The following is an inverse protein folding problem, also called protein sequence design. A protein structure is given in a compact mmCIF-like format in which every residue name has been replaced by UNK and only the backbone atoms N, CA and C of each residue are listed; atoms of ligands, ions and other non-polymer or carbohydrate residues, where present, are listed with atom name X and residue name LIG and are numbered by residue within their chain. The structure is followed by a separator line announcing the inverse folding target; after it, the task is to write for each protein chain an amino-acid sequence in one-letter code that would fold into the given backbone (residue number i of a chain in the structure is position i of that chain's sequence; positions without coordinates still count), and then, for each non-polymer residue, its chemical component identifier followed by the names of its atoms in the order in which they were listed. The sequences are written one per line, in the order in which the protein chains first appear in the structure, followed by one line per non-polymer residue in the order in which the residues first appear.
data_IF_452664920701
#
_entry.id   IF_452664920701
#
_cell.length_a   1.000
_cell.length_b   1.000
_cell.length_c   1.000
_cell.angle_alpha   90.00
_cell.angle_beta   90.00
_cell.angle_gamma   90.00
#
_symmetry.space_group_name_H-M   'P 1'
#
loop_
_entity.id
_entity.type
_entity.pdbx_description
1 polymer ?
#
# COMPACT_ATOMS: atom_id res chain seq x y z
N UNK A 1 44.42 -0.15 6.41
CA UNK A 1 43.70 -0.64 5.31
C UNK A 1 42.55 -1.58 5.33
N UNK A 2 42.13 -1.83 6.81
CA UNK A 2 40.78 -2.17 7.05
C UNK A 2 39.65 -1.29 7.35
N UNK A 3 39.65 0.00 8.13
CA UNK A 3 39.08 1.13 8.33
C UNK A 3 37.86 1.45 7.40
N UNK A 4 38.40 1.94 6.45
CA UNK A 4 38.15 2.19 5.44
C UNK A 4 37.08 1.49 4.28
N UNK A 5 36.73 0.82 4.29
CA UNK A 5 35.47 -0.60 4.10
C UNK A 5 34.09 0.16 5.20
N UNK A 6 34.07 0.26 6.45
CA UNK A 6 33.26 0.35 7.31
C UNK A 6 32.54 1.94 7.18
N UNK A 7 33.52 2.48 6.35
CA UNK A 7 32.97 4.01 6.50
C UNK A 7 32.27 4.40 5.10
N UNK A 8 32.08 3.40 4.12
CA UNK A 8 31.25 3.18 2.73
C UNK A 8 30.04 2.60 3.00
N UNK A 9 29.38 2.08 4.26
CA UNK A 9 28.46 1.50 3.87
C UNK A 9 27.29 2.38 4.40
N UNK A 10 27.52 3.14 4.72
CA UNK A 10 26.63 4.26 5.23
C UNK A 10 25.93 5.06 4.41
N UNK A 11 27.03 5.65 3.03
CA UNK A 11 26.51 6.26 2.07
C UNK A 11 25.25 5.64 1.29
N UNK A 12 24.55 6.12 0.55
CA UNK A 12 23.57 5.21 -0.65
C UNK A 12 24.49 5.03 -1.40
N UNK A 13 24.48 3.96 -2.16
CA UNK A 13 25.89 3.98 -3.14
C UNK A 13 25.13 4.33 -4.47
N UNK A 14 23.83 3.86 -3.92
CA UNK A 14 22.96 4.76 -5.50
C UNK A 14 21.82 4.96 -5.46
N UNK A 15 22.23 6.52 -4.99
CA UNK A 15 20.81 7.28 -4.64
C UNK A 15 19.86 7.43 -5.40
N UNK A 16 20.09 7.20 -6.45
CA UNK A 16 19.05 7.06 -7.98
C UNK A 16 17.94 6.10 -7.79
N UNK A 17 18.43 4.69 -7.56
CA UNK A 17 17.58 3.54 -6.75
C UNK A 17 16.84 4.10 -5.47
N UNK A 18 17.63 4.80 -4.64
CA UNK A 18 16.86 5.18 -3.35
C UNK A 18 15.75 5.56 -3.87
N UNK A 19 15.84 7.08 -4.60
CA UNK A 19 15.10 7.99 -4.80
C UNK A 19 13.51 7.61 -5.27
N UNK A 20 13.80 6.53 -6.35
CA UNK A 20 12.89 5.98 -7.07
C UNK A 20 12.13 5.15 -6.09
N UNK A 21 12.98 3.93 -4.99
CA UNK A 21 11.95 3.46 -4.01
C UNK A 21 11.26 4.38 -2.89
N UNK A 22 12.16 5.46 -2.91
CA UNK A 22 10.70 6.55 -1.96
C UNK A 22 9.88 7.12 -2.26
N UNK A 23 9.95 7.50 -3.92
CA UNK A 23 9.06 8.34 -4.74
C UNK A 23 8.19 7.39 -4.68
N UNK A 24 8.28 6.07 -4.98
CA UNK A 24 6.97 4.94 -5.04
C UNK A 24 6.20 4.63 -3.88
N UNK A 25 7.01 4.68 -3.06
CA UNK A 25 6.66 4.25 -1.43
C UNK A 25 5.64 5.38 -0.94
N UNK A 26 5.70 6.87 -1.32
CA UNK A 26 5.18 7.57 -0.51
C UNK A 26 4.17 8.24 -1.44
N UNK A 27 4.26 8.21 -2.75
CA UNK A 27 3.00 8.80 -3.63
C UNK A 27 2.48 7.82 -4.63
N UNK A 28 3.07 6.37 -4.67
CA UNK A 28 2.30 5.52 -5.54
C UNK A 28 1.69 4.18 -4.89
N UNK A 29 1.65 4.40 -3.97
CA UNK A 29 1.39 2.92 -3.64
C UNK A 29 0.27 1.82 -3.76
N UNK A 30 -0.79 2.84 -4.55
CA UNK A 30 -1.84 1.99 -5.37
C UNK A 30 -1.43 1.86 -6.98
N UNK A 31 -0.62 2.50 -7.22
CA UNK A 31 -0.27 2.62 -8.75
C UNK A 31 0.42 0.69 -9.28
N UNK A 32 -0.07 0.50 -10.42
CA UNK A 32 0.24 -0.66 -10.84
C UNK A 32 1.64 -0.81 -10.94
N UNK A 33 2.59 -1.96 -10.41
CA UNK A 33 3.83 -2.34 -10.49
C UNK A 33 5.23 -2.26 -11.45
N UNK A 34 3.68 -2.55 -12.94
CA UNK A 34 5.07 -2.64 -13.73
C UNK A 34 5.47 -1.60 -14.19
N UNK A 35 4.93 -0.47 -14.28
CA UNK A 35 5.92 1.04 -14.69
C UNK A 35 7.14 1.47 -13.56
N UNK A 36 6.83 0.72 -12.36
CA UNK A 36 8.12 0.68 -11.06
C UNK A 36 9.05 -0.19 -11.88
N UNK A 37 8.40 -1.61 -11.63
CA UNK A 37 9.74 -2.72 -12.45
C UNK A 37 10.52 -2.10 -13.23
N UNK A 38 9.52 -1.41 -14.57
CA UNK A 38 10.42 -0.90 -15.49
C UNK A 38 11.77 0.35 -15.57
N UNK A 39 11.00 1.30 -14.55
CA UNK A 39 12.23 2.54 -13.77
C UNK A 39 13.16 1.68 -13.30
N UNK A 40 12.89 0.57 -12.24
CA UNK A 40 14.00 0.62 -11.60
C UNK A 40 15.18 -0.53 -12.56
N UNK A 41 14.18 -1.42 -13.63
CA UNK A 41 15.06 -2.25 -14.36
C UNK A 41 16.52 -0.91 -15.39
N UNK A 42 15.47 -0.08 -15.72
CA UNK A 42 16.16 1.23 -16.46
C UNK A 42 17.14 1.43 -15.87
N UNK A 43 17.11 1.97 -14.33
CA UNK A 43 17.95 2.60 -14.01
C UNK A 43 19.22 1.68 -13.33
N UNK A 44 18.98 0.12 -12.88
CA UNK A 44 19.91 -0.56 -12.90
C UNK A 44 21.01 -0.61 -14.13
N UNK A 45 20.57 -1.04 -15.28
CA UNK A 45 21.02 -0.90 -16.80
C UNK A 45 21.89 0.12 -17.00
N UNK A 46 21.07 1.55 -16.80
CA UNK A 46 21.90 2.33 -17.35
C UNK A 46 23.03 3.20 -16.54
N UNK A 47 23.35 2.84 -14.73
CA UNK A 47 24.18 2.83 -13.82
C UNK A 47 25.12 1.77 -14.13
N UNK A 48 24.72 0.79 -14.84
CA UNK A 48 25.60 -0.44 -15.09
C UNK A 48 25.41 -1.23 -13.00
N UNK A 49 24.51 -0.89 -12.29
CA UNK A 49 24.66 -1.52 -10.97
C UNK A 49 24.87 -2.86 -10.82
N UNK A 50 26.15 -3.31 -10.26
CA UNK A 50 25.81 -5.20 -9.67
C UNK A 50 24.14 -5.28 -9.43
N UNK A 51 24.10 -6.47 -9.45
CA UNK A 51 22.70 -6.96 -9.16
C UNK A 51 22.66 -6.90 -7.55
N UNK A 52 23.46 -7.42 -7.16
CA UNK A 52 23.56 -7.78 -5.23
C UNK A 52 23.36 -6.31 -4.79
N UNK A 53 24.16 -5.45 -5.07
CA UNK A 53 24.53 -3.97 -4.79
C UNK A 53 23.20 -2.89 -5.01
N UNK A 54 22.14 -3.55 -6.05
CA UNK A 54 21.04 -3.10 -6.63
C UNK A 54 20.49 -3.45 -5.77
N UNK A 55 20.14 -4.40 -5.42
CA UNK A 55 18.66 -5.48 -4.56
C UNK A 55 19.15 -4.43 -3.57
N UNK A 56 20.49 -4.54 -2.63
CA UNK A 56 20.34 -4.02 -1.28
C UNK A 56 20.04 -2.60 -1.46
N UNK A 57 20.15 -1.94 -2.03
CA UNK A 57 19.94 -0.37 -2.11
C UNK A 57 18.15 -0.18 -2.20
N UNK A 58 17.44 -1.17 -3.07
CA UNK A 58 16.07 -1.01 -2.79
C UNK A 58 15.54 -1.68 -1.37
N UNK A 59 16.45 -2.92 -0.83
CA UNK A 59 15.99 -3.24 0.67
C UNK A 59 16.25 -1.80 1.30
N UNK A 60 17.56 -1.03 1.69
CA UNK A 60 17.74 -0.07 2.44
C UNK A 60 16.82 1.18 2.00
N UNK A 61 16.11 1.19 1.17
CA UNK A 61 14.90 2.36 0.60
C UNK A 61 13.79 2.28 1.56
N UNK A 62 13.63 0.89 1.57
CA UNK A 62 12.41 0.05 1.97
C UNK A 62 12.42 0.53 3.49
N UNK A 63 13.51 -0.16 4.28
CA UNK A 63 13.72 0.21 5.67
C UNK A 63 14.00 1.36 6.51
N UNK A 64 14.61 2.38 5.10
CA UNK A 64 15.08 3.73 5.36
C UNK A 64 13.26 4.63 5.39
N UNK A 65 12.50 4.24 4.40
CA UNK A 65 11.08 4.24 4.16
C UNK A 65 10.59 4.39 5.83
N UNK A 66 10.14 2.85 6.68
CA UNK A 66 9.03 2.31 7.56
C UNK A 66 10.09 3.09 8.35
N UNK A 67 11.10 3.74 8.48
CA UNK A 67 11.81 4.46 9.83
C UNK A 67 11.22 5.89 10.24
N UNK A 68 11.47 6.38 8.72
CA UNK A 68 11.41 7.58 8.81
C UNK A 68 9.93 8.27 8.39
N UNK A 69 8.61 6.87 8.43
CA UNK A 69 7.29 7.43 7.90
C UNK A 69 6.74 7.69 8.81
N UNK A 70 5.66 9.04 8.70
CA UNK A 70 4.98 9.53 9.60
C UNK A 70 4.04 8.76 10.71
N UNK A 71 3.92 8.99 11.58
CA UNK A 71 2.71 8.05 12.40
C UNK A 71 0.82 8.14 11.63
N UNK A 72 0.57 7.52 11.93
CA UNK A 72 -0.70 6.84 11.30
C UNK A 72 -0.83 6.48 10.06
N UNK A 73 -1.59 6.76 9.24
CA UNK A 73 -1.44 5.87 7.75
C UNK A 73 -0.27 5.66 7.07
N UNK A 74 0.42 6.81 7.45
CA UNK A 74 1.86 6.66 6.31
C UNK A 74 2.42 5.74 6.99
N UNK A 75 2.62 5.56 8.29
CA UNK A 75 3.50 4.09 8.60
C UNK A 75 2.84 2.88 8.13
N UNK A 76 1.28 2.47 7.94
CA UNK A 76 0.97 1.61 7.72
C UNK A 76 0.73 1.33 5.61
N UNK A 77 0.80 2.39 5.10
CA UNK A 77 1.33 2.29 3.63
C UNK A 77 2.45 2.68 3.53
N UNK A 78 3.76 2.68 3.98
CA UNK A 78 5.60 2.00 4.17
C UNK A 78 5.38 0.62 4.59
N UNK A 79 4.55 0.08 5.76
CA UNK A 79 4.63 -1.29 6.12
C UNK A 79 4.20 -2.11 5.06
N UNK A 80 3.00 -1.67 4.03
CA UNK A 80 2.22 -2.35 3.38
C UNK A 80 3.06 -2.26 2.01
N UNK A 81 4.11 -1.16 1.44
CA UNK A 81 4.92 -1.61 0.45
C UNK A 81 5.98 -2.04 0.41
N UNK A 82 6.51 -2.10 1.75
CA UNK A 82 7.88 -2.64 2.42
C UNK A 82 7.89 -4.30 2.45
N UNK A 83 6.12 -5.17 2.96
CA UNK A 83 5.96 -6.10 3.13
C UNK A 83 5.39 -6.56 2.02
N UNK A 84 4.62 -6.05 1.26
CA UNK A 84 3.76 -6.82 0.12
C UNK A 84 4.15 -6.31 -1.14
N UNK A 85 4.34 -4.83 -1.54
CA UNK A 85 4.70 -4.42 -2.78
C UNK A 85 6.46 -4.71 -3.16
N UNK A 86 6.92 -4.86 -2.63
CA UNK A 86 8.29 -4.90 -2.96
C UNK A 86 8.69 -5.88 -3.90
N UNK A 87 8.35 -7.04 -2.31
CA UNK A 87 8.19 -8.84 -3.04
C UNK A 87 7.91 -8.88 -3.84
N UNK A 88 6.68 -8.55 -4.58
CA UNK A 88 6.24 -8.83 -5.91
C UNK A 88 6.67 -8.10 -6.67
N UNK A 89 7.03 -6.67 -6.64
CA UNK A 89 8.01 -5.98 -7.73
C UNK A 89 9.28 -7.25 -7.86
N UNK A 90 9.76 -7.22 -7.07
CA UNK A 90 11.08 -8.12 -7.37
C UNK A 90 10.92 -9.83 -7.84
N UNK A 91 9.68 -10.09 -7.90
CA UNK A 91 9.20 -11.57 -7.93
C UNK A 91 8.75 -10.88 -9.83
N UNK A 92 8.29 -9.64 -10.22
CA UNK A 92 8.09 -9.47 -11.71
C UNK A 92 9.54 -8.84 -12.18
N UNK A 93 10.67 -8.59 -11.29
CA UNK A 93 11.87 -7.79 -11.87
C UNK A 93 12.82 -9.07 -12.21
N UNK A 94 12.57 -10.06 -11.44
CA UNK A 94 13.27 -11.38 -11.36
C UNK A 94 13.41 -11.85 -13.44
N UNK A 95 12.23 -11.34 -13.82
CA UNK A 95 12.47 -11.59 -15.36
C UNK A 95 13.24 -10.77 -16.49
N UNK A 96 13.57 -9.75 -15.44
CA UNK A 96 14.52 -9.18 -15.98
C UNK A 96 16.03 -9.51 -16.12
N UNK A 97 16.61 -10.80 -15.43
CA UNK A 97 17.90 -11.14 -15.16
C UNK A 97 18.12 -12.39 -16.43
N UNK A 98 19.87 -11.90 -16.57
CA UNK A 98 20.02 -12.68 -18.02
C UNK A 98 20.41 -13.82 -17.59
N UNK A 99 19.83 -15.20 -18.08
CA UNK A 99 20.51 -16.59 -17.91
C UNK A 99 21.48 -16.93 -16.99
N UNK A 100 22.28 -16.23 -17.13
CA UNK A 100 23.65 -16.36 -17.24
C UNK A 100 23.74 -15.58 -15.53
N UNK A 101 22.56 -15.05 -15.19
CA UNK A 101 22.76 -14.19 -13.77
C UNK A 101 21.98 -14.93 -12.87
N UNK A 102 21.96 -15.65 -11.63
CA UNK A 102 21.18 -15.97 -10.64
C UNK A 102 20.45 -14.97 -9.72
N UNK A 103 19.55 -14.89 -9.72
CA UNK A 103 18.92 -13.99 -8.99
C UNK A 103 18.92 -13.98 -7.64
N UNK A 104 18.67 -15.39 -7.36
CA UNK A 104 18.46 -16.27 -6.08
C UNK A 104 19.55 -15.95 -5.50
N UNK A 105 20.85 -16.18 -5.69
CA UNK A 105 22.54 -15.94 -5.04
C UNK A 105 22.54 -14.03 -5.01
N UNK A 106 22.32 -13.73 -6.04
CA UNK A 106 22.15 -12.10 -5.73
C UNK A 106 21.40 -11.27 -4.75
N UNK A 107 20.24 -11.85 -4.75
CA UNK A 107 19.17 -11.80 -3.39
C UNK A 107 20.01 -12.11 -2.05
N UNK A 108 20.31 -13.38 -2.28
CA UNK A 108 20.74 -14.05 -0.73
C UNK A 108 21.82 -12.90 -0.39
N UNK A 109 23.20 -12.84 -1.08
CA UNK A 109 24.20 -11.60 -1.06
C UNK A 109 23.97 -10.30 -0.71
N UNK A 110 22.89 -9.88 -0.98
CA UNK A 110 22.58 -8.24 -0.87
C UNK A 110 21.68 -8.45 0.31
N UNK A 111 20.94 -9.52 1.05
CA UNK A 111 20.36 -9.65 2.64
C UNK A 111 21.53 -9.91 3.70
N UNK A 112 22.89 -10.77 2.84
CA UNK A 112 23.82 -10.95 3.71
C UNK A 112 24.49 -9.74 4.09
N UNK A 113 24.51 -8.70 2.72
CA UNK A 113 25.14 -7.14 3.36
C UNK A 113 23.96 -5.92 4.04
N UNK A 114 22.75 -6.36 3.55
CA UNK A 114 22.09 -5.60 4.64
C UNK A 114 21.86 -6.52 6.49
N UNK A 115 22.17 -7.55 6.52
CA UNK A 115 22.51 -7.96 7.81
C UNK A 115 23.70 -7.01 8.78
N UNK A 116 24.03 -6.58 8.03
CA UNK A 116 25.75 -6.22 8.16
C UNK A 116 25.12 -4.71 8.70
N UNK A 117 24.00 -4.29 8.41
CA UNK A 117 23.95 -3.08 8.75
C UNK A 117 22.69 -2.90 9.81
N UNK A 118 23.44 -3.55 11.27
CA UNK A 118 22.87 -3.65 11.93
C UNK A 118 22.00 -2.28 12.92
N UNK A 119 22.84 -0.97 13.02
CA UNK A 119 21.78 0.18 13.25
C UNK A 119 20.79 0.45 12.70
N UNK A 120 21.05 0.02 11.37
CA UNK A 120 19.88 0.23 10.76
C UNK A 120 18.25 -0.52 10.98
N UNK A 121 18.88 -1.43 11.07
CA UNK A 121 17.57 -2.57 11.52
C UNK A 121 17.05 -2.60 12.82
N UNK A 122 17.92 -2.18 13.53
CA UNK A 122 17.47 -2.13 15.08
C UNK A 122 16.52 -1.07 15.25
N UNK A 123 16.55 0.00 14.09
CA UNK A 123 15.85 1.01 14.50
C UNK A 123 14.74 0.50 13.56
N UNK A 124 14.44 0.06 12.58
CA UNK A 124 13.30 -0.63 12.20
C UNK A 124 12.85 -1.84 12.77
N UNK A 125 12.95 -2.28 13.53
CA UNK A 125 13.01 -3.34 14.62
C UNK A 125 11.91 -2.60 15.47
N UNK A 126 12.95 -1.26 16.06
CA UNK A 126 12.13 -1.02 17.21
C UNK A 126 10.92 -0.23 16.66
N UNK A 127 10.84 0.94 15.68
CA UNK A 127 9.64 1.17 14.67
C UNK A 127 8.56 -0.01 14.34
N UNK A 128 8.56 -1.12 14.19
CA UNK A 128 7.69 -2.40 14.14
C UNK A 128 7.29 -2.61 15.05
N UNK A 129 8.02 -2.95 16.19
CA UNK A 129 8.07 -3.89 17.43
C UNK A 129 8.07 -5.02 16.88
N UNK A 130 8.98 -5.65 15.90
CA UNK A 130 8.64 -7.32 15.38
C UNK A 130 10.44 -6.89 14.64
N UNK A 131 10.72 -8.65 14.27
CA UNK A 131 11.82 -9.07 13.29
C UNK A 131 11.67 -8.65 11.92
N UNK A 132 12.10 -6.99 11.56
CA UNK A 132 11.91 -6.99 9.95
C UNK A 132 11.91 -8.02 9.02
N UNK A 133 13.26 -8.16 8.98
CA UNK A 133 14.13 -8.88 8.35
C UNK A 133 13.64 -10.00 8.26
N UNK A 134 13.73 -10.67 9.41
CA UNK A 134 12.60 -12.29 9.39
C UNK A 134 11.42 -12.81 8.76
N UNK A 135 10.72 -11.44 9.26
CA UNK A 135 9.41 -11.55 8.16
C UNK A 135 9.09 -11.48 6.88
N UNK A 136 10.39 -10.26 6.33
CA UNK A 136 10.61 -10.35 4.46
C UNK A 136 11.28 -11.49 4.49
N UNK A 137 12.12 -12.15 4.80
CA UNK A 137 12.68 -13.33 4.44
C UNK A 137 11.61 -14.42 3.53
N UNK A 138 10.72 -14.65 4.89
CA UNK A 138 9.53 -15.05 4.71
C UNK A 138 8.05 -14.97 3.47
N UNK A 139 8.03 -13.56 3.24
CA UNK A 139 7.56 -13.39 2.41
C UNK A 139 8.41 -13.32 0.96
N UNK A 140 9.84 -13.25 1.19
CA UNK A 140 10.99 -13.60 -0.31
C UNK A 140 10.56 -14.95 -0.34
N UNK A 141 10.38 -15.58 0.42
CA UNK A 141 10.74 -17.15 0.15
C UNK A 141 9.32 -18.06 -0.23
N UNK A 142 8.45 -17.30 0.37
CA UNK A 142 6.98 -17.18 0.05
C UNK A 142 6.62 -17.01 -1.74
N UNK A 143 7.23 -16.21 -2.22
CA UNK A 143 7.62 -16.11 -3.62
C UNK A 143 8.53 -16.25 -4.30
N UNK A 144 8.91 -17.38 -3.78
CA UNK A 144 10.20 -18.27 -4.56
C UNK A 144 11.32 -17.35 -5.58
N UNK A 145 11.49 -16.64 -4.26
CA UNK A 145 12.83 -15.51 -4.49
C UNK A 145 14.06 -15.99 -3.87
N UNK A 146 13.67 -17.01 -2.86
CA UNK A 146 15.22 -17.62 -1.62
C UNK A 146 14.57 -18.99 -2.10
N UNK A 147 15.82 -19.78 -2.25
CA UNK A 147 15.84 -21.46 -1.78
C UNK A 147 15.56 -21.35 0.08
N UNK A 148 15.04 -22.79 0.41
CA UNK A 148 15.16 -23.41 1.52
C UNK A 148 16.31 -22.84 2.06
N UNK A 149 17.56 -23.32 1.48
CA UNK A 149 18.76 -23.23 2.27
C UNK A 149 19.30 -21.98 2.64
N UNK A 150 18.89 -20.57 1.55
CA UNK A 150 19.27 -19.30 2.24
C UNK A 150 18.31 -18.82 3.17
N UNK A 151 16.97 -19.47 2.70
CA UNK A 151 16.35 -18.60 4.18
C UNK A 151 16.75 -19.09 5.75
N UNK A 152 17.00 -20.08 5.24
CA UNK A 152 17.61 -21.27 7.25
C UNK A 152 18.63 -20.77 7.58
N UNK A 153 19.55 -20.01 6.65
CA UNK A 153 20.94 -20.15 7.03
C UNK A 153 21.19 -17.83 6.99
N UNK A 154 19.87 -17.34 6.49
CA UNK A 154 20.25 -15.84 7.02
C UNK A 154 18.94 -15.95 8.01
N UNK A 155 18.17 -16.87 8.26
CA UNK A 155 17.24 -16.62 9.52
C UNK A 155 18.21 -17.36 10.80
N UNK A 156 19.13 -17.96 10.79
CA UNK A 156 20.16 -17.93 11.44
C UNK A 156 21.24 -17.05 11.69
N UNK A 157 21.76 -16.81 10.72
CA UNK A 157 22.36 -15.16 10.90
C UNK A 157 21.52 -14.11 12.09
N UNK A 158 20.41 -13.72 11.47
CA UNK A 158 19.40 -12.96 12.23
C UNK A 158 19.51 -13.17 13.45
N UNK A 159 19.20 -14.42 14.09
CA UNK A 159 19.00 -14.67 14.78
C UNK A 159 19.63 -14.45 16.08
N UNK A 160 21.25 -14.85 15.25
CA UNK A 160 23.02 -14.59 16.38
C UNK A 160 22.72 -13.37 16.29
N UNK A 161 22.55 -12.40 15.41
CA UNK A 161 22.28 -10.98 15.19
C UNK A 161 21.89 -10.33 16.08
N UNK A 162 20.45 -10.95 16.74
CA UNK A 162 19.17 -9.99 17.24
C UNK A 162 19.68 -10.88 18.94
N UNK A 163 20.61 -11.80 19.41
CA UNK A 163 21.49 -11.98 20.90
C UNK A 163 21.59 -11.35 21.52
N UNK A 164 22.23 -10.17 21.09
CA UNK A 164 22.73 -8.61 21.63
C UNK A 164 22.23 -7.95 21.08
N UNK A 165 21.08 -7.50 20.65
CA UNK A 165 20.14 -6.52 20.83
C UNK A 165 19.73 -6.02 21.64
N UNK A 166 18.89 -4.88 22.28
CA UNK A 166 18.79 -4.40 23.09
C UNK A 166 16.66 -4.96 22.96
N UNK A 167 16.61 -5.10 23.83
CA UNK A 167 14.82 -5.73 24.02
C UNK A 167 14.17 -4.18 23.69
N UNK A 168 12.95 -4.35 23.14
CA UNK A 168 11.78 -3.32 22.66
C UNK A 168 11.48 -2.83 23.97
N UNK A 169 11.75 -1.61 24.26
CA UNK A 169 10.63 -1.22 25.46
C UNK A 169 9.17 -1.52 24.72
N UNK A 170 8.42 -1.58 25.96
CA UNK A 170 7.36 -2.25 25.85
C UNK A 170 6.03 -0.51 25.47
N UNK A 171 5.95 0.13 24.57
CA UNK A 171 5.45 1.54 24.05
C UNK A 171 4.07 0.94 23.47
N UNK A 172 3.04 1.70 24.41
CA UNK A 172 1.64 1.49 24.68
C UNK A 172 1.48 2.44 23.34
N UNK A 173 2.30 3.14 22.31
CA UNK A 173 1.23 3.31 21.09
C UNK A 173 1.42 2.68 19.89
N UNK A 174 0.18 2.51 19.27
CA UNK A 174 0.01 1.22 18.05
C UNK A 174 0.77 1.29 17.09
N UNK A 175 1.59 0.98 17.18
CA UNK A 175 2.86 0.71 16.38
C UNK A 175 2.67 -0.13 14.86
N UNK A 176 2.95 -0.26 13.82
CA UNK A 176 2.49 -0.47 12.60
C UNK A 176 3.21 -2.05 12.76
N UNK A 177 3.11 -2.89 12.88
CA UNK A 177 3.08 -4.09 13.39
C UNK A 177 2.67 -4.85 11.86
N UNK A 178 3.96 -5.20 10.78
CA UNK A 178 4.18 -6.02 9.74
C UNK A 178 2.91 -7.14 9.72
N UNK A 179 3.04 -8.01 10.58
CA UNK A 179 2.55 -9.26 11.12
C UNK A 179 1.19 -8.89 10.77
N UNK A 180 0.39 -7.92 10.97
CA UNK A 180 -0.92 -7.83 11.29
C UNK A 180 -1.35 -7.03 9.40
N UNK A 181 -0.80 -6.22 8.85
CA UNK A 181 -0.74 -6.01 7.57
C UNK A 181 -0.56 -7.49 6.35
N UNK A 182 0.23 -8.52 6.33
CA UNK A 182 0.77 -9.80 6.26
C UNK A 182 -0.66 -10.48 6.58
N UNK A 183 -1.48 -10.24 7.83
CA UNK A 183 -2.74 -11.28 7.83
C UNK A 183 -3.97 -10.70 7.41
N UNK A 184 -3.62 -9.09 6.65
CA UNK A 184 -4.52 -8.78 6.23
C UNK A 184 -4.79 -9.00 4.38
N UNK A 185 -3.81 -9.09 4.05
CA UNK A 185 -4.04 -9.69 2.81
C UNK A 185 -4.75 -10.76 2.29
N UNK A 186 -4.53 -11.93 2.80
CA UNK A 186 -5.25 -12.82 2.34
C UNK A 186 -7.07 -12.32 3.06
N UNK A 187 -7.08 -12.01 3.74
CA UNK A 187 -8.52 -11.23 4.49
C UNK A 187 -8.99 -10.65 3.30
N UNK A 188 -8.14 -9.92 2.54
CA UNK A 188 -9.06 -9.49 1.17
C UNK A 188 -9.05 -9.80 0.07
N UNK A 189 -8.33 -10.86 -0.03
CA UNK A 189 -8.23 -11.85 -1.36
C UNK A 189 -9.75 -12.46 -1.12
N UNK A 190 -10.04 -13.07 0.12
CA UNK A 190 -11.21 -14.24 1.05
C UNK A 190 -12.48 -12.97 0.46
N UNK A 191 -12.39 -12.23 0.97
CA UNK A 191 -13.78 -11.05 0.91
C UNK A 191 -13.72 -11.14 -0.56
N UNK A 192 -13.11 -10.46 -1.50
CA UNK A 192 -13.07 -10.94 -3.01
C UNK A 192 -13.80 -11.98 -3.46
N UNK A 193 -12.58 -13.18 -3.16
CA UNK A 193 -13.28 -14.00 -3.50
C UNK A 193 -15.17 -14.77 -3.59
N UNK A 194 -15.17 -14.37 -2.18
CA UNK A 194 -16.39 -15.17 -1.24
C UNK A 194 -17.85 -13.64 -2.28
N UNK A 195 -17.21 -12.58 -2.54
CA UNK A 195 -17.65 -11.60 -3.30
C UNK A 195 -18.33 -11.54 -4.34
N UNK A 196 -17.57 -12.39 -5.14
CA UNK A 196 -17.39 -13.10 -6.77
C UNK A 196 -18.28 -14.15 -7.21
N UNK A 197 -18.42 -15.41 -5.79
CA UNK A 197 -19.02 -16.57 -6.19
C UNK A 197 -20.45 -16.01 -5.41
N UNK A 198 -21.13 -16.26 -6.50
CA UNK A 198 -22.77 -16.23 -7.00
C UNK A 198 -23.54 -15.30 -5.87
N UNK A 199 -23.70 -14.38 -6.40
CA UNK A 199 -25.18 -13.50 -5.22
C UNK A 199 -26.64 -14.25 -4.90
N UNK A 200 -26.46 -15.78 -4.84
CA UNK A 200 -27.41 -16.79 -4.93
C UNK A 200 -27.79 -17.27 -3.46
N UNK A 201 -27.09 -16.72 -2.61
CA UNK A 201 -26.77 -17.30 -1.26
C UNK A 201 -26.35 -16.54 -0.04
N UNK A 202 -27.23 -15.28 0.54
CA UNK A 202 -27.19 -14.70 1.39
C UNK A 202 -25.93 -13.85 1.46
N UNK A 203 -26.01 -12.22 1.28
CA UNK A 203 -25.50 -11.08 1.47
C UNK A 203 -25.22 -10.70 3.10
N UNK A 204 -26.48 -11.59 3.48
CA UNK A 204 -26.37 -10.74 4.78
C UNK A 204 -25.34 -11.27 6.13
N UNK A 205 -24.84 -11.79 5.67
CA UNK A 205 -23.11 -12.55 6.78
C UNK A 205 -22.50 -11.47 6.47
N UNK A 206 -21.97 -10.97 5.34
CA UNK A 206 -20.95 -10.46 4.58
C UNK A 206 -21.24 -9.28 4.93
N UNK A 207 -22.42 -8.70 4.95
CA UNK A 207 -23.07 -7.57 5.56
C UNK A 207 -22.61 -6.92 6.77
N UNK A 208 -22.58 -8.09 8.08
CA UNK A 208 -22.37 -8.23 9.35
C UNK A 208 -20.57 -8.02 9.16
N UNK A 209 -20.09 -8.57 8.65
CA UNK A 209 -18.78 -8.69 8.63
C UNK A 209 -17.93 -7.48 8.26
N UNK A 210 -18.72 -7.01 6.89
CA UNK A 210 -18.35 -5.35 6.40
C UNK A 210 -18.16 -4.38 7.32
N UNK A 211 -19.57 -4.43 7.91
CA UNK A 211 -20.16 -3.59 9.47
C UNK A 211 -19.26 -3.13 10.40
N UNK A 212 -18.90 -4.66 11.05
CA UNK A 212 -17.47 -4.56 12.20
C UNK A 212 -16.73 -4.18 11.76
N UNK A 213 -15.80 -4.77 10.26
CA UNK A 213 -14.48 -4.34 10.12
C UNK A 213 -14.61 -2.87 9.59
N UNK A 214 -15.85 -1.92 9.58
CA UNK A 214 -15.92 -0.48 9.34
C UNK A 214 -15.88 0.12 10.85
N UNK A 215 -15.24 -0.25 11.92
CA UNK A 215 -15.08 -0.06 13.27
C UNK A 215 -13.62 0.00 13.01
N UNK A 216 -12.92 0.99 12.72
CA UNK A 216 -11.63 1.55 13.61
C UNK A 216 -10.37 1.12 12.34
N UNK A 217 -8.85 0.39 13.10
CA UNK A 217 -7.58 0.12 12.45
C UNK A 217 -8.02 -0.73 11.64
N UNK A 218 -8.82 -2.00 11.65
CA UNK A 218 -8.72 -3.00 10.89
C UNK A 218 -9.25 -2.63 9.61
N UNK A 219 -9.66 -1.41 9.20
CA UNK A 219 -10.21 -1.40 7.90
C UNK A 219 -8.49 -0.32 7.25
N UNK A 220 -8.32 0.27 8.11
CA UNK A 220 -7.01 1.09 7.24
C UNK A 220 -5.75 -0.10 6.94
N UNK A 221 -5.97 -1.07 7.84
CA UNK A 221 -4.85 -2.46 7.49
C UNK A 221 -5.43 -3.33 6.22
N UNK A 222 -6.79 -3.62 6.04
CA UNK A 222 -7.07 -4.06 4.89
C UNK A 222 -6.89 -2.93 3.59
N UNK A 223 -7.05 -1.50 4.11
CA UNK A 223 -6.96 -0.87 2.95
C UNK A 223 -5.89 -1.01 1.89
N UNK A 224 -4.93 -0.74 3.12
CA UNK A 224 -3.11 -0.48 2.63
C UNK A 224 -2.92 -1.94 2.01
N UNK A 225 -3.09 -2.78 2.62
CA UNK A 225 -2.99 -4.73 2.23
C UNK A 225 -3.66 -4.44 0.20
N UNK A 226 -4.58 -3.88 0.33
CA UNK A 226 -5.51 -4.34 -0.73
C UNK A 226 -4.94 -3.02 -1.93
N UNK A 227 -4.43 -1.63 -1.39
CA UNK A 227 -3.46 -1.05 -1.84
C UNK A 227 -2.00 -1.53 -2.55
N UNK A 228 -1.21 -1.97 -1.44
CA UNK A 228 -0.48 -2.07 -2.03
C UNK A 228 -0.36 -3.42 -2.98
N UNK A 229 -1.64 -4.29 -3.04
CA UNK A 229 -1.46 -5.55 -3.90
C UNK A 229 -2.35 -4.85 -5.02
N UNK A 230 -2.70 -3.94 -5.24
CA UNK A 230 -3.04 -3.63 -6.44
C UNK A 230 -4.78 -4.13 -6.37
N UNK A 231 -5.47 -4.48 -4.91
CA UNK A 231 -6.70 -4.71 -5.25
C UNK A 231 -7.87 -4.16 -4.45
N UNK A 232 -7.22 -2.89 -4.22
CA UNK A 232 -8.21 -1.83 -3.64
C UNK A 232 -9.31 -1.51 -4.83
N UNK A 233 -9.02 -1.18 -5.95
CA UNK A 233 -9.92 -0.87 -6.81
C UNK A 233 -11.21 -2.11 -6.67
N UNK A 234 -10.87 -2.98 -6.57
CA UNK A 234 -12.19 -4.12 -6.98
C UNK A 234 -12.36 -4.28 -5.24
N UNK A 235 -11.89 -4.24 -4.24
CA UNK A 235 -12.36 -4.27 -2.70
C UNK A 235 -13.22 -2.84 -2.46
N UNK A 236 -12.89 -1.79 -3.09
CA UNK A 236 -13.69 -0.43 -3.07
C UNK A 236 -14.94 -0.46 -3.48
N UNK A 237 -14.93 -1.27 -5.44
CA UNK A 237 -16.28 -1.38 -6.07
C UNK A 237 -17.38 -2.67 -5.28
N UNK A 238 -16.39 -3.28 -4.81
CA UNK A 238 -17.59 -4.65 -4.22
C UNK A 238 -18.02 -4.40 -2.81
N UNK A 239 -17.22 -3.26 -1.95
CA UNK A 239 -17.87 -3.04 -0.91
C UNK A 239 -19.13 -2.02 -0.95
N UNK A 240 -18.94 -1.21 -2.17
CA UNK A 240 -19.68 -0.21 -2.90
C UNK A 240 -21.21 -0.85 -3.50
N UNK A 241 -21.20 -2.74 -4.03
CA UNK A 241 -22.13 -3.00 -4.48
C UNK A 241 -23.48 -3.29 -3.40
N UNK A 242 -22.89 -3.34 -1.83
CA UNK A 242 -23.51 -3.59 -0.92
C UNK A 242 -25.02 -2.74 -1.09
N UNK A 243 -26.10 -3.10 -1.11
CA UNK A 243 -27.78 -2.65 -1.26
C UNK A 243 -27.85 -0.80 -0.59
N UNK A 244 -28.43 -0.43 -0.98
CA UNK A 244 -28.99 1.28 -0.89
C UNK A 244 -29.29 1.03 0.84
N UNK A 245 -29.07 -0.14 2.03
CA UNK A 245 -29.21 0.16 3.32
C UNK A 245 -27.93 0.66 3.62
N UNK A 246 -26.76 0.32 2.95
CA UNK A 246 -25.22 0.91 3.29
C UNK A 246 -24.63 2.08 2.81
N UNK A 247 -25.61 2.58 1.58
CA UNK A 247 -25.40 3.62 1.22
C UNK A 247 -24.53 4.54 2.10
N UNK A 248 -24.98 5.09 2.67
CA UNK A 248 -23.65 6.12 3.94
C UNK A 248 -22.60 5.84 4.63
N UNK A 249 -22.79 4.10 4.54
CA UNK A 249 -21.23 3.66 5.19
C UNK A 249 -20.43 3.57 4.05
N UNK A 250 -20.77 3.36 3.10
CA UNK A 250 -19.99 2.55 1.92
C UNK A 250 -19.49 3.87 1.21
N UNK A 251 -20.15 4.93 0.66
CA UNK A 251 -20.14 6.27 0.53
C UNK A 251 -18.86 7.00 1.59
N UNK A 252 -19.05 6.74 2.90
CA UNK A 252 -17.76 7.26 3.87
C UNK A 252 -16.52 6.39 3.55
N UNK A 253 -16.41 5.12 3.22
CA UNK A 253 -15.13 4.13 3.14
C UNK A 253 -14.79 4.79 2.21
N UNK A 254 -15.09 4.71 1.09
CA UNK A 254 -14.89 5.85 -0.58
C UNK A 254 -14.50 7.07 -0.44
N UNK A 255 -15.30 7.60 0.43
CA UNK A 255 -14.55 9.01 0.66
C UNK A 255 -12.77 9.11 1.69
N UNK A 256 -13.23 8.20 2.77
CA UNK A 256 -12.04 7.97 3.55
C UNK A 256 -10.94 7.20 2.72
N UNK A 257 -11.32 6.30 1.56
CA UNK A 257 -9.93 5.89 0.44
C UNK A 257 -9.51 7.10 -0.46
N UNK A 258 -10.26 7.98 -1.06
CA UNK A 258 -10.17 9.01 -1.42
C UNK A 258 -9.11 10.06 -0.77
N UNK A 259 -9.12 10.41 0.53
CA UNK A 259 -8.77 11.30 1.74
C UNK A 259 -7.21 10.33 1.83
N UNK A 260 -6.85 9.10 2.07
CA UNK A 260 -6.10 8.45 2.17
C UNK A 260 -5.03 7.95 1.18
N UNK A 261 -5.88 7.96 -0.25
CA UNK A 261 -4.62 7.04 -0.95
C UNK A 261 -4.94 8.13 -2.10
N UNK A 262 -5.50 8.92 -2.26
CA UNK A 262 -5.60 10.13 -3.17
C UNK A 262 -6.77 9.96 -4.15
N UNK A 263 -6.92 10.41 -5.17
CA UNK A 263 -7.59 10.86 -6.77
C UNK A 263 -7.16 9.75 -7.86
N UNK A 264 -6.49 9.08 -7.86
CA UNK A 264 -5.64 7.93 -8.84
C UNK A 264 -6.39 6.94 -8.24
N UNK A 265 -7.26 6.87 -7.36
CA UNK A 265 -8.12 5.71 -7.54
C UNK A 265 -9.02 6.33 -7.99
N UNK A 266 -9.56 6.44 -9.47
CA UNK A 266 -10.26 7.26 -10.53
C UNK A 266 -11.38 6.56 -10.37
N UNK A 267 -11.92 5.69 -9.66
CA UNK A 267 -12.81 5.07 -9.73
C UNK A 267 -14.34 5.20 -8.85
N UNK A 268 -13.91 6.18 -7.77
CA UNK A 268 -15.48 6.52 -6.99
C UNK A 268 -16.02 7.19 -8.20
N UNK A 269 -16.06 8.24 -9.15
CA UNK A 269 -16.75 9.03 -9.76
C UNK A 269 -17.97 7.52 -10.81
N UNK A 270 -17.42 6.44 -10.87
CA UNK A 270 -17.91 5.63 -12.19
C UNK A 270 -18.75 4.54 -11.43
N UNK A 271 -18.68 3.93 -10.64
CA UNK A 271 -19.56 2.92 -9.69
C UNK A 271 -21.08 2.87 -9.29
N UNK A 272 -20.88 4.21 -7.99
CA UNK A 272 -22.20 5.23 -7.65
C UNK A 272 -22.84 5.49 -8.44
N UNK A 273 -22.48 5.81 -10.32
CA UNK A 273 -23.04 6.19 -10.95
C UNK A 273 -24.49 5.57 -11.72
N UNK A 274 -24.36 4.55 -11.91
CA UNK A 274 -25.45 3.39 -12.94
C UNK A 274 -25.93 1.87 -12.43
N UNK A 275 -25.74 1.07 -11.19
CA UNK A 275 -26.19 0.43 -11.07
C UNK A 275 -27.98 0.28 -10.42
N UNK A 276 -28.09 1.08 -9.16
CA UNK A 276 -29.08 1.89 -8.43
C UNK A 276 -30.17 2.57 -8.26
N UNK A 277 -29.48 3.44 -9.56
CA UNK A 277 -30.99 4.45 -9.80
C UNK A 277 -31.77 3.88 -10.88
N UNK A 278 -32.56 3.44 -11.16
CA UNK A 278 -33.27 2.80 -11.72
C UNK A 278 -33.86 3.73 -12.67
N UNK A 279 -33.89 3.28 -14.21
CA UNK A 279 -34.70 3.43 -15.24
C UNK A 279 -34.90 5.07 -15.19
N UNK A 280 -33.42 5.67 -16.10
CA UNK A 280 -33.40 7.22 -16.58
C UNK A 280 -32.20 7.57 -16.69
N UNK A 281 -31.38 7.07 -17.39
CA UNK A 281 -29.89 7.35 -17.77
C UNK A 281 -29.36 9.04 -18.26
N UNK A 282 -28.51 9.24 -17.24
CA UNK A 282 -27.92 10.75 -17.96
C UNK A 282 -26.67 10.27 -17.90
N UNK A 283 -25.92 9.99 -19.00
CA UNK A 283 -24.30 9.72 -18.75
C UNK A 283 -23.42 11.61 -19.01
N UNK A 284 -22.84 11.81 -18.23
CA UNK A 284 -22.13 13.20 -17.98
C UNK A 284 -20.66 12.47 -18.65
N UNK A 285 -20.47 12.98 -19.68
CA UNK A 285 -19.22 12.73 -20.28
C UNK A 285 -18.21 13.09 -19.31
N UNK A 286 -17.32 12.66 -19.88
CA UNK A 286 -15.47 12.41 -18.87
C UNK A 286 -14.95 14.20 -18.67
N UNK A 287 -15.21 15.33 -19.78
CA UNK A 287 -14.65 16.38 -20.07
C UNK A 287 -15.22 17.14 -18.99
N UNK A 288 -16.07 17.22 -17.82
CA UNK A 288 -16.52 17.76 -17.20
C UNK A 288 -15.56 17.59 -15.57
N UNK A 289 -15.12 16.65 -15.48
CA UNK A 289 -14.16 16.34 -14.41
C UNK A 289 -12.84 16.58 -14.77
N UNK A 290 -12.14 17.05 -15.59
CA UNK A 290 -10.83 17.69 -15.88
C UNK A 290 -10.47 18.82 -15.30
N UNK A 291 -11.39 19.28 -14.72
CA UNK A 291 -11.17 20.91 -13.89
C UNK A 291 -10.29 20.82 -12.93
N UNK A 292 -10.59 19.79 -11.72
CA UNK A 292 -9.71 19.78 -10.90
C UNK A 292 -8.40 19.32 -10.98
N UNK A 293 -7.82 20.79 -11.14
CA UNK A 293 -6.16 20.48 -10.18
C UNK A 293 -5.08 19.46 -9.71
N UNK A 294 -4.29 19.13 -9.87
CA UNK A 294 -3.62 18.16 -9.30
C UNK A 294 -2.93 18.73 -7.48
N UNK A 295 -3.68 18.77 -6.70
CA UNK A 295 -3.30 19.38 -5.22
C UNK A 295 -4.16 18.78 -4.33
N UNK A 296 -3.98 18.86 -3.12
CA UNK A 296 -4.31 18.25 -1.46
C UNK A 296 -5.73 18.86 -1.99
N UNK A 297 -6.39 17.57 -1.17
CA UNK A 297 -8.05 17.46 -1.82
C UNK A 297 -8.93 18.71 -1.49
N UNK A 298 -8.92 19.09 -1.97
CA UNK A 298 -9.39 20.96 -1.90
C UNK A 298 -10.97 20.67 -1.42
N UNK A 299 -11.59 22.05 -0.60
CA UNK A 299 -12.79 22.27 -0.04
C UNK A 299 -13.56 21.64 -1.22
N UNK A 300 -13.63 21.72 -2.77
CA UNK A 300 -14.19 21.32 -3.59
C UNK A 300 -14.92 20.41 -4.09
N UNK A 301 -13.52 18.85 -3.69
CA UNK A 301 -13.88 17.49 -3.88
C UNK A 301 -15.13 17.02 -2.57
N UNK A 302 -15.16 17.61 -1.47
CA UNK A 302 -15.70 17.56 -0.51
C UNK A 302 -16.93 17.83 -0.66
N UNK A 303 -17.13 19.47 -0.79
CA UNK A 303 -18.28 19.87 -1.90
C UNK A 303 -18.90 19.03 -2.93
N UNK A 304 -18.28 18.82 -3.92
CA UNK A 304 -18.70 17.39 -4.82
C UNK A 304 -19.33 16.47 -4.34
N UNK A 305 -18.46 15.49 -3.25
CA UNK A 305 -19.29 14.53 -2.64
C UNK A 305 -20.49 14.71 -1.95
N UNK A 306 -20.44 16.16 -1.38
CA UNK A 306 -21.62 16.38 -0.61
C UNK A 306 -22.98 16.46 -1.41
N UNK A 307 -22.84 16.93 -2.79
CA UNK A 307 -23.70 17.28 -3.90
C UNK A 307 -24.25 16.33 -4.42
N UNK A 308 -23.72 15.26 -3.87
CA UNK A 308 -23.86 14.09 -4.87
C UNK A 308 -24.56 13.35 -4.08
N UNK A 309 -24.13 13.34 -2.66
CA UNK A 309 -24.90 12.38 -1.47
C UNK A 309 -26.16 13.13 -0.82
N UNK A 310 -26.40 14.73 -0.84
CA UNK A 310 -27.49 15.10 -1.38
C UNK A 310 -29.04 14.90 -2.02
N UNK A 311 -27.90 14.43 -3.90
CA UNK A 311 -28.43 14.49 -4.78
C UNK A 311 -29.33 12.85 -4.94
N UNK A 312 -28.66 12.16 -4.00
CA UNK A 312 -28.66 10.60 -3.99
C UNK A 312 -30.31 10.48 -2.98
N UNK A 313 -30.62 11.25 -1.80
CA UNK A 313 -31.81 11.35 -1.33
C UNK A 313 -32.71 12.60 -1.04
N UNK A 314 -32.58 13.39 -2.10
CA UNK A 314 -33.77 14.50 -2.80
C UNK A 314 -34.77 14.32 -3.74
N UNK A 315 -35.71 13.65 -3.76
CA UNK A 315 -36.93 13.20 -4.91
C UNK A 315 -36.69 15.02 -6.07
N UNK A 316 -36.49 15.69 -5.58
CA UNK A 316 -36.61 17.33 -6.11
C UNK A 316 -35.26 17.65 -6.87
N UNK A 317 -35.31 18.13 -7.97
CA UNK A 317 -34.50 18.84 -8.99
C UNK A 317 -34.36 20.06 -8.60
N UNK A 318 -35.45 20.96 -8.09
CA UNK A 318 -35.43 22.19 -8.01
C UNK A 318 -34.66 22.95 -6.56
N UNK A 319 -34.39 21.92 -5.67
CA UNK A 319 -33.57 22.68 -4.44
C UNK A 319 -32.90 22.71 -4.50
N UNK A 320 -31.67 21.41 -5.04
CA UNK A 320 -29.94 21.63 -6.01
C UNK A 320 -29.43 22.68 -6.60
N UNK A 321 -30.50 22.90 -7.14
CA UNK A 321 -29.87 24.23 -8.44
C UNK A 321 -29.57 25.71 -7.40
N UNK A 322 -30.23 25.95 -6.06
CA UNK A 322 -30.27 27.00 -5.30
C UNK A 322 -28.84 27.03 -4.56
N UNK A 323 -28.41 25.69 -4.10
CA UNK A 323 -27.77 25.32 -3.10
C UNK A 323 -25.80 25.83 -3.73
N UNK A 324 -26.10 26.04 -4.81
CA UNK A 324 -24.85 26.26 -5.84
C UNK A 324 -24.56 27.58 -5.57
N UNK A 325 -25.25 28.72 -5.02
CA UNK A 325 -24.69 30.38 -4.97
C UNK A 325 -24.76 30.70 -3.69
N UNK A 326 -24.45 29.34 -2.40
CA UNK A 326 -24.35 29.69 -1.10
C UNK A 326 -23.21 29.29 -0.74
N UNK A 327 -21.98 29.38 -0.83
CA UNK A 327 -20.56 29.10 -0.28
C UNK A 327 -20.81 28.78 1.51
N UNK A 328 -21.67 27.56 1.86
CA UNK A 328 -21.64 26.77 3.23
C UNK A 328 -20.11 26.63 3.73
N UNK A 329 -19.56 27.63 4.39
CA UNK A 329 -18.44 27.57 5.05
C UNK A 329 -18.67 26.71 6.23
N UNK A 330 -18.56 25.52 6.33
CA UNK A 330 -18.45 24.15 7.72
C UNK A 330 -17.04 23.94 8.00
N UNK A 331 -16.85 24.99 8.80
CA UNK A 331 -15.24 24.79 9.32
C UNK A 331 -15.58 23.08 10.14
N UNK A 332 -14.69 22.34 9.77
CA UNK A 332 -14.86 20.67 11.09
C UNK A 332 -13.34 20.97 11.70
N UNK A 333 -13.47 20.61 12.79
CA UNK A 333 -12.37 20.61 13.96
C UNK A 333 -11.85 19.42 14.08
#
# INVERSE_FOLDING_TARGET
MLSSHSEQLHCTGFPTVHAIVMLEGTMNLTGEARPFVEQLNTVKRMQKIPSHLFLLEVWKACIVGLIESPAGTDELKWTAFTFLKIPQVLSKLKKFWLADQDFNEDLNTAFEYLLKLTPLLDKADQRCNCDCVGLLLQECHKLTLLSNHHLDNLVAKRTADREHAPRPTESNTIQPNPGLILRAEPTVTNILKTMDADHSKSPEGLLGVLGHMLTGKSLDLLLAAAAATGKLKSFASKAASTRALLFDISFLMLCHVAQTYGSEVDLLFMVINFSSLGEGGVLLSTNQLLGVRKGPVSSEFFFFFIKMYLRSHTTSYSEISSWSKHRFALKWL
#
